data_IF_319799695582
#
_entry.id   IF_319799695582
#
_cell.length_a   1.000
_cell.length_b   1.000
_cell.length_c   1.000
_cell.angle_alpha   90.00
_cell.angle_beta   90.00
_cell.angle_gamma   90.00
#
_symmetry.space_group_name_H-M   'P 1'
#
loop_
_entity.id
_entity.type
_entity.pdbx_description
1 polymer ?
#
# COMPACT_ATOMS: atom_id res chain seq x y z
N UNK A 1 -12.27 -18.51 20.48
CA UNK A 1 -12.03 -17.04 21.00
C UNK A 1 -10.56 -17.10 21.11
N UNK A 2 -10.40 -18.19 21.95
CA UNK A 2 -8.76 -18.50 22.68
C UNK A 2 -8.07 -18.68 21.53
N UNK A 3 -8.33 -18.96 20.43
CA UNK A 3 -7.49 -18.97 18.94
C UNK A 3 -7.17 -18.13 18.42
N UNK A 4 -7.69 -16.96 18.72
CA UNK A 4 -7.49 -15.63 18.02
C UNK A 4 -6.82 -14.39 18.65
N UNK A 5 -6.41 -15.13 19.91
CA UNK A 5 -5.24 -14.24 20.99
C UNK A 5 -6.21 -12.48 21.21
N UNK A 6 -7.38 -12.87 21.48
CA UNK A 6 -8.31 -11.81 21.54
C UNK A 6 -7.90 -11.69 23.24
N UNK A 7 -7.00 -10.32 23.42
CA UNK A 7 -7.26 -9.29 24.71
C UNK A 7 -5.76 -10.01 25.60
N UNK A 8 -4.75 -10.10 25.23
CA UNK A 8 -3.39 -9.73 25.25
C UNK A 8 -3.27 -8.12 25.37
N UNK A 9 -3.45 -7.90 27.13
CA UNK A 9 -3.27 -6.30 27.26
C UNK A 9 -1.99 -6.06 26.69
N UNK A 10 -1.75 -4.98 25.98
CA UNK A 10 -0.53 -5.04 25.93
C UNK A 10 -0.05 -3.67 27.17
N UNK A 11 1.25 -4.33 27.86
CA UNK A 11 1.90 -3.76 28.86
C UNK A 11 2.83 -2.65 28.18
N UNK A 12 2.97 -1.35 28.43
CA UNK A 12 4.10 -0.65 28.15
C UNK A 12 4.43 0.02 29.55
N UNK A 13 5.80 -0.27 29.20
CA UNK A 13 7.06 0.23 30.16
C UNK A 13 6.88 1.88 30.34
N UNK A 14 6.01 2.51 31.28
CA UNK A 14 6.02 4.15 31.19
C UNK A 14 7.26 4.82 30.96
N UNK A 15 8.63 4.50 30.97
CA UNK A 15 9.95 5.29 31.17
C UNK A 15 10.58 4.48 30.00
N UNK A 16 10.40 3.75 28.64
CA UNK A 16 11.00 3.53 27.33
C UNK A 16 10.15 4.07 26.35
N UNK A 17 11.24 4.11 25.50
CA UNK A 17 10.25 4.77 24.41
C UNK A 17 9.61 3.74 23.48
N UNK A 18 8.89 3.83 22.90
CA UNK A 18 7.53 2.85 22.06
C UNK A 18 8.70 2.10 21.22
N UNK A 19 9.72 2.60 20.65
CA UNK A 19 10.59 1.83 19.42
C UNK A 19 11.35 0.87 20.32
N UNK A 20 11.41 1.05 21.65
CA UNK A 20 12.14 -0.31 22.18
C UNK A 20 12.02 -1.55 22.83
N UNK A 21 10.01 -1.30 23.00
CA UNK A 21 9.30 -2.98 22.67
C UNK A 21 8.81 -3.37 21.85
N UNK A 22 9.66 -3.08 20.72
CA UNK A 22 9.76 -4.04 19.39
C UNK A 22 10.95 -5.08 19.84
N UNK A 23 11.38 -6.20 18.88
CA UNK A 23 12.17 -7.18 18.50
C UNK A 23 13.70 -6.79 18.39
N UNK A 24 13.51 -5.31 17.56
CA UNK A 24 15.14 -4.74 16.68
C UNK A 24 14.07 -3.05 16.27
N UNK A 25 15.31 -2.25 15.68
CA UNK A 25 14.83 -0.94 15.25
C UNK A 25 14.06 -1.32 13.95
N UNK A 26 14.81 -2.21 13.38
CA UNK A 26 14.03 -2.39 11.80
C UNK A 26 12.40 -3.00 11.93
N UNK A 27 12.51 -4.15 13.34
CA UNK A 27 11.25 -4.30 13.69
C UNK A 27 10.00 -3.38 13.95
N UNK A 28 10.42 -2.06 14.52
CA UNK A 28 10.22 -1.07 15.11
C UNK A 28 9.46 -0.44 13.79
N UNK A 29 10.41 -0.16 12.82
CA UNK A 29 10.20 0.98 11.57
C UNK A 29 9.39 0.21 10.70
N UNK A 30 9.33 -0.95 10.82
CA UNK A 30 8.53 -1.41 9.72
C UNK A 30 7.29 -1.61 10.42
N UNK A 31 6.97 -1.83 11.19
CA UNK A 31 5.52 -2.04 12.29
C UNK A 31 5.14 -0.79 12.12
N UNK A 32 5.55 0.09 12.80
CA UNK A 32 4.89 1.64 13.20
C UNK A 32 4.76 2.32 11.97
N UNK A 33 5.30 1.83 10.71
CA UNK A 33 5.18 2.28 9.10
C UNK A 33 4.16 1.80 8.94
N UNK A 34 3.70 0.52 8.65
CA UNK A 34 2.37 -0.26 8.67
C UNK A 34 1.03 -0.02 9.24
N UNK A 35 1.10 1.27 10.61
CA UNK A 35 0.15 1.46 10.79
C UNK A 35 -0.02 2.93 10.29
N UNK A 36 0.77 3.64 9.08
CA UNK A 36 0.93 5.14 8.90
C UNK A 36 1.53 5.86 10.08
N UNK A 37 2.21 5.58 11.15
CA UNK A 37 2.59 6.17 11.73
C UNK A 37 4.41 6.67 11.67
N UNK A 38 4.64 7.57 10.91
CA UNK A 38 5.87 7.86 10.52
C UNK A 38 6.31 8.68 11.21
N UNK A 39 6.36 9.74 12.25
CA UNK A 39 6.90 10.67 12.63
C UNK A 39 8.03 9.69 13.61
N UNK A 40 9.42 9.86 13.20
CA UNK A 40 10.52 9.36 14.04
C UNK A 40 10.47 10.04 15.66
N UNK A 41 10.40 11.06 15.81
CA UNK A 41 10.24 12.01 17.02
C UNK A 41 9.66 11.14 17.88
N UNK A 42 8.15 11.07 17.30
CA UNK A 42 7.07 9.91 17.79
C UNK A 42 7.53 8.30 18.86
N UNK A 43 8.29 7.96 17.84
CA UNK A 43 9.02 6.33 18.05
C UNK A 43 9.74 6.77 19.41
N UNK A 44 10.52 7.61 19.79
CA UNK A 44 11.25 7.89 20.96
C UNK A 44 10.65 8.42 21.94
N UNK A 45 9.23 8.79 22.44
CA UNK A 45 8.47 8.87 22.93
C UNK A 45 7.97 7.98 23.65
N UNK A 46 7.98 7.45 25.21
CA UNK A 46 6.92 6.89 25.96
C UNK A 46 5.43 6.85 25.85
N UNK A 47 4.85 5.83 25.51
CA UNK A 47 3.47 5.52 25.66
C UNK A 47 2.71 6.60 26.14
N UNK A 48 2.84 6.68 27.16
CA UNK A 48 2.10 7.88 27.97
C UNK A 48 1.50 9.02 27.87
N UNK A 49 2.68 9.46 26.66
CA UNK A 49 2.43 11.32 26.47
C UNK A 49 2.07 11.09 24.84
N UNK A 50 1.88 10.13 24.27
CA UNK A 50 1.68 10.17 23.12
C UNK A 50 -0.12 10.62 22.84
N UNK A 51 -0.80 11.38 21.79
CA UNK A 51 -1.80 11.70 21.74
C UNK A 51 -2.81 10.02 21.21
N UNK A 52 -3.93 10.02 21.44
CA UNK A 52 -4.98 9.30 21.48
C UNK A 52 -4.70 8.40 20.17
N UNK A 53 -4.72 9.54 19.17
CA UNK A 53 -4.52 8.49 17.90
C UNK A 53 -3.69 7.85 17.63
N UNK A 54 -1.66 8.48 17.90
CA UNK A 54 -0.88 8.12 18.04
C UNK A 54 -0.92 6.67 19.07
N UNK A 55 -1.41 6.94 20.25
CA UNK A 55 -1.50 5.98 20.71
C UNK A 55 -2.24 4.59 20.29
N UNK A 56 -3.00 4.45 19.83
CA UNK A 56 -3.79 3.77 19.11
C UNK A 56 -2.61 3.04 17.80
N UNK A 57 -2.40 3.81 17.23
CA UNK A 57 -1.61 3.35 16.25
C UNK A 57 -0.40 2.48 16.58
N UNK A 58 0.11 3.17 17.70
CA UNK A 58 1.42 2.10 18.56
C UNK A 58 0.80 0.74 19.10
N UNK A 59 -0.07 0.68 19.46
CA UNK A 59 -1.11 -0.39 20.07
C UNK A 59 -1.17 -1.23 18.90
N UNK A 60 -2.09 -0.98 17.89
CA UNK A 60 -2.34 -1.85 16.80
C UNK A 60 -0.95 -2.40 16.28
N UNK A 61 0.26 -1.32 15.74
CA UNK A 61 1.26 -2.12 15.23
C UNK A 61 2.00 -3.06 16.20
N UNK A 62 1.30 -3.09 17.77
CA UNK A 62 2.10 -4.32 18.49
C UNK A 62 1.30 -5.06 18.22
N UNK A 63 -0.07 -5.30 18.19
CA UNK A 63 -1.18 -6.42 18.44
C UNK A 63 -0.94 -7.19 17.08
N UNK A 64 -0.62 -6.12 15.69
CA UNK A 64 -0.70 -6.85 14.06
C UNK A 64 0.67 -8.20 13.97
N UNK A 65 -0.28 -9.21 13.93
CA UNK A 65 0.63 -10.67 14.21
C UNK A 65 -0.95 -11.33 13.32
N UNK A 66 -0.48 -12.08 12.82
CA UNK A 66 -1.29 -13.57 12.18
C UNK A 66 -2.15 -13.86 14.00
N UNK A 67 -3.29 -14.56 13.20
CA UNK A 67 -4.42 -15.06 14.28
C UNK A 67 -4.42 -13.64 15.13
N UNK A 68 -4.66 -12.46 15.14
CA UNK A 68 -5.42 -11.51 15.59
C UNK A 68 -6.81 -10.86 15.61
N UNK A 69 -7.69 -10.05 16.87
CA UNK A 69 -8.54 -9.59 16.53
C UNK A 69 -8.04 -8.39 16.84
N UNK A 70 -8.66 -7.02 16.47
CA UNK A 70 -8.89 -5.49 16.92
C UNK A 70 -9.85 -4.85 16.65
N UNK A 71 -10.39 -4.79 18.33
CA UNK A 71 -11.65 -4.06 18.19
C UNK A 71 -11.60 -2.70 18.16
N UNK A 72 -12.66 -1.77 17.84
CA UNK A 72 -12.56 -0.86 17.92
C UNK A 72 -12.01 0.13 16.59
N UNK A 73 -11.87 -0.57 15.69
CA UNK A 73 -10.69 -0.16 14.56
C UNK A 73 -11.04 1.30 14.16
N UNK A 74 -10.06 2.21 14.31
CA UNK A 74 -10.37 3.52 13.85
C UNK A 74 -11.45 4.79 14.52
N UNK A 75 -11.96 4.07 15.49
CA UNK A 75 -12.49 4.94 16.25
C UNK A 75 -12.23 5.97 17.18
N UNK A 76 -10.89 6.08 17.48
CA UNK A 76 -10.61 7.01 18.26
C UNK A 76 -9.21 8.17 16.84
N UNK A 77 -9.30 7.68 15.79
CA UNK A 77 -8.40 8.70 14.59
C UNK A 77 -9.50 9.59 13.65
N UNK A 78 -9.02 10.72 13.44
CA UNK A 78 -10.13 10.93 12.35
C UNK A 78 -9.62 10.32 10.80
N UNK A 79 -10.64 10.87 10.16
CA UNK A 79 -10.91 10.07 8.69
C UNK A 79 -9.27 10.23 7.88
N UNK A 80 -8.70 11.10 7.84
CA UNK A 80 -7.93 10.81 6.87
C UNK A 80 -6.48 10.08 7.48
N UNK A 81 -6.33 10.23 9.18
CA UNK A 81 -5.04 9.25 9.00
C UNK A 81 -5.82 7.88 9.42
N UNK A 82 -7.40 7.90 9.51
CA UNK A 82 -7.70 6.13 9.51
C UNK A 82 -7.72 5.89 7.98
N UNK A 83 -7.95 6.41 6.71
CA UNK A 83 -7.43 6.81 5.27
C UNK A 83 -5.57 5.77 5.17
N UNK A 84 -5.16 6.89 5.88
CA UNK A 84 -3.74 6.36 5.68
C UNK A 84 -3.16 4.82 6.56
N UNK A 85 -3.70 5.08 7.45
CA UNK A 85 -3.47 3.99 8.12
C UNK A 85 -3.93 2.33 7.53
N UNK A 86 -5.52 2.43 7.21
CA UNK A 86 -6.04 1.20 6.77
C UNK A 86 -5.17 1.05 5.63
N UNK A 87 -4.53 1.96 4.48
CA UNK A 87 -4.23 1.83 3.12
C UNK A 87 -2.50 1.21 3.55
N UNK A 88 -1.94 1.71 4.46
CA UNK A 88 -0.57 0.97 4.82
C UNK A 88 -1.07 -0.20 5.60
N UNK A 89 -1.62 -0.89 6.52
CA UNK A 89 -1.96 -1.83 7.08
C UNK A 89 -2.30 -3.30 5.94
N UNK A 90 -3.28 -2.79 4.87
CA UNK A 90 -3.33 -3.98 4.14
C UNK A 90 -2.15 -3.80 3.32
N UNK A 91 -1.41 -3.13 2.54
CA UNK A 91 -0.17 -3.34 2.25
C UNK A 91 0.82 -4.23 2.60
N UNK A 92 1.01 -3.40 4.61
CA UNK A 92 1.54 -4.46 5.22
C UNK A 92 1.17 -5.93 5.45
N UNK A 93 -0.33 -6.36 5.07
CA UNK A 93 -0.75 -7.61 5.70
C UNK A 93 -0.17 -8.67 4.64
N UNK A 94 -0.67 -7.82 3.12
CA UNK A 94 -0.23 -8.45 2.18
C UNK A 94 1.27 -9.09 1.92
N UNK A 95 2.21 -7.75 2.08
CA UNK A 95 3.93 -8.05 1.91
C UNK A 95 4.12 -8.95 2.71
N UNK A 96 3.69 -9.15 4.46
CA UNK A 96 3.83 -10.61 5.45
C UNK A 96 3.22 -11.74 5.61
N UNK A 97 1.97 -11.85 4.37
CA UNK A 97 1.33 -12.59 4.37
C UNK A 97 0.59 -12.82 4.96
N UNK A 98 0.12 -12.05 5.91
CA UNK A 98 -0.42 -12.37 7.87
C UNK A 98 -1.99 -13.11 7.36
N UNK A 99 -2.58 -13.92 8.05
CA UNK A 99 -3.33 -14.54 7.63
C UNK A 99 -4.28 -14.38 8.74
N UNK A 100 -5.68 -14.44 8.85
CA UNK A 100 -6.34 -14.56 9.75
C UNK A 100 -6.73 -13.04 11.08
N UNK A 101 -6.47 -11.88 10.41
CA UNK A 101 -6.91 -10.93 11.01
C UNK A 101 -8.61 -10.39 10.46
N UNK A 102 -8.75 -10.35 12.02
CA UNK A 102 -10.40 -9.56 11.85
C UNK A 102 -10.17 -8.28 12.22
N UNK A 103 -10.82 -7.39 12.06
CA UNK A 103 -11.07 -5.93 12.79
C UNK A 103 -12.30 -5.83 12.44
N UNK A 104 -12.90 -5.17 13.80
CA UNK A 104 -14.42 -4.71 14.13
C UNK A 104 -13.78 -3.56 13.68
N UNK A 105 -15.18 -2.75 13.61
CA UNK A 105 -15.43 -1.41 13.31
C UNK A 105 -16.73 -1.14 13.06
N UNK A 106 -16.97 0.17 13.21
CA UNK A 106 -18.46 0.69 12.98
C UNK A 106 -18.48 1.57 11.73
N UNK A 107 -17.27 1.74 10.94
CA UNK A 107 -17.09 2.65 9.75
C UNK A 107 -17.07 2.13 8.43
N UNK A 108 -17.83 2.20 7.27
CA UNK A 108 -18.16 1.83 6.18
C UNK A 108 -17.05 1.53 5.08
N UNK A 109 -16.58 3.10 5.62
CA UNK A 109 -14.94 3.89 4.25
C UNK A 109 -14.28 3.18 4.56
N UNK A 110 -13.72 2.39 5.99
CA UNK A 110 -12.42 1.87 5.22
C UNK A 110 -11.89 0.44 5.32
N UNK A 111 -13.52 -0.23 4.22
CA UNK A 111 -13.63 -1.38 3.18
C UNK A 111 -12.85 -1.20 2.26
N UNK A 112 -13.02 0.44 1.52
CA UNK A 112 -12.32 0.91 0.85
C UNK A 112 -10.83 0.58 0.70
N UNK A 113 -10.33 1.45 1.91
CA UNK A 113 -8.82 1.53 2.03
C UNK A 113 -8.11 -0.08 2.40
N UNK A 114 -8.63 -0.82 3.28
CA UNK A 114 -8.07 -2.15 3.46
C UNK A 114 -8.03 -3.33 2.66
N UNK A 115 -9.66 -3.09 1.43
CA UNK A 115 -9.55 -4.07 0.78
C UNK A 115 -9.45 -5.53 1.46
N UNK A 116 -10.67 -5.97 2.16
CA UNK A 116 -10.34 -7.10 3.00
C UNK A 116 -10.77 -8.05 1.96
N UNK A 117 -10.84 -8.94 2.57
CA UNK A 117 -10.77 -10.86 2.01
C UNK A 117 -12.33 -10.64 2.21
N UNK A 118 -13.46 -10.37 2.86
CA UNK A 118 -14.31 -10.68 3.06
C UNK A 118 -15.02 -9.44 4.29
N UNK A 119 -16.17 -9.26 4.50
CA UNK A 119 -16.72 -8.32 5.25
C UNK A 119 -18.06 -8.65 5.66
N UNK A 120 -18.39 -8.91 6.90
CA UNK A 120 -19.47 -8.89 7.62
C UNK A 120 -20.32 -8.17 8.19
N UNK A 121 -21.57 -8.01 7.63
CA UNK A 121 -22.02 -6.44 8.09
C UNK A 121 -23.04 -7.08 9.35
N UNK A 122 -23.05 -6.77 10.56
CA UNK A 122 -24.07 -6.93 11.69
C UNK A 122 -25.18 -6.42 11.89
N UNK A 123 -25.08 -5.43 10.68
CA UNK A 123 -26.61 -4.56 10.82
C UNK A 123 -27.51 -5.49 9.66
N UNK A 124 -26.93 -6.16 8.79
CA UNK A 124 -28.18 -7.19 7.69
C UNK A 124 -27.72 -8.72 7.84
N UNK A 125 -26.93 -8.64 8.73
CA UNK A 125 -26.31 -10.26 8.70
C UNK A 125 -25.89 -10.56 7.81
N UNK A 126 -25.19 -9.94 6.84
CA UNK A 126 -25.04 -10.80 5.24
C UNK A 126 -23.09 -11.11 5.44
N UNK A 127 -22.74 -11.58 4.93
CA UNK A 127 -21.26 -11.96 4.62
C UNK A 127 -20.88 -11.83 3.06
N UNK A 128 -20.38 -10.49 2.79
CA UNK A 128 -19.92 -10.22 1.30
C UNK A 128 -18.36 -10.64 1.23
N UNK A 129 -17.84 -11.47 0.23
CA UNK A 129 -16.87 -11.90 -0.11
C UNK A 129 -16.39 -10.71 -0.97
N UNK A 130 -15.30 -10.24 -0.54
CA UNK A 130 -14.74 -9.40 -1.75
C UNK A 130 -13.22 -10.21 -2.30
N UNK A 131 -13.48 -10.49 -3.18
CA UNK A 131 -11.77 -10.92 -4.16
C UNK A 131 -12.17 -9.55 -4.91
N UNK A 132 -11.20 -8.70 -4.27
CA UNK A 132 -10.34 -7.25 -4.64
C UNK A 132 -9.18 -8.39 -5.05
N UNK A 133 -9.04 -8.97 -5.77
CA UNK A 133 -7.53 -8.89 -6.49
C UNK A 133 -7.62 -7.87 -7.38
N UNK A 134 -6.78 -7.03 -7.27
CA UNK A 134 -6.72 -6.52 -8.98
C UNK A 134 -6.27 -7.31 -9.60
N UNK A 135 -6.83 -7.07 -10.63
CA UNK A 135 -6.88 -7.85 -11.85
C UNK A 135 -5.00 -7.56 -12.71
N UNK A 136 -4.85 -8.87 -13.15
CA UNK A 136 -3.22 -8.98 -13.02
C UNK A 136 -3.13 -7.90 -14.53
N UNK A 137 -2.84 -6.85 -13.95
CA UNK A 137 -2.91 -5.55 -15.49
C UNK A 137 -1.43 -6.69 -16.41
N UNK A 138 -1.42 -7.43 -17.23
CA UNK A 138 -0.39 -8.05 -18.04
C UNK A 138 -0.36 -7.06 -19.25
N UNK A 139 1.15 -5.96 -19.12
CA UNK A 139 0.39 -5.13 -20.48
C UNK A 139 1.94 -5.61 -21.51
N UNK A 140 1.20 -5.76 -22.59
CA UNK A 140 2.02 -6.36 -23.81
C UNK A 140 3.04 -4.76 -24.82
N UNK A 141 4.28 -4.98 -24.93
CA UNK A 141 5.09 -3.79 -25.06
C UNK A 141 5.51 -4.37 -26.86
N UNK A 142 5.18 -3.69 -27.30
CA UNK A 142 5.59 -4.22 -28.73
C UNK A 142 6.20 -2.79 -29.52
N UNK A 143 7.34 -3.00 -30.36
CA UNK A 143 8.35 -1.89 -31.07
C UNK A 143 7.29 -1.88 -32.64
N UNK A 144 6.93 -0.21 -32.63
CA UNK A 144 5.89 0.22 -33.75
C UNK A 144 6.61 1.03 -34.25
N UNK A 145 5.38 1.37 -35.49
CA UNK A 145 5.85 3.04 -36.52
C UNK A 145 5.55 4.06 -35.60
N UNK A 146 6.32 4.86 -36.07
CA UNK A 146 5.88 6.18 -35.23
C UNK A 146 4.61 6.67 -35.77
N UNK A 147 4.13 6.27 -36.85
CA UNK A 147 2.49 6.79 -37.09
C UNK A 147 1.56 6.87 -35.88
N UNK A 148 2.01 5.63 -35.18
CA UNK A 148 0.78 5.92 -33.99
C UNK A 148 0.65 6.86 -33.01
N UNK A 149 1.68 7.54 -33.37
CA UNK A 149 1.75 8.80 -32.23
C UNK A 149 0.67 9.83 -32.69
N UNK A 150 -0.26 9.70 -34.28
CA UNK A 150 -1.20 10.49 -34.30
C UNK A 150 -2.01 10.16 -33.59
N UNK A 151 -2.40 9.07 -32.81
CA UNK A 151 -3.36 8.75 -31.64
C UNK A 151 -3.00 9.75 -30.78
N UNK A 152 -2.09 9.67 -29.83
CA UNK A 152 -1.89 10.09 -28.58
C UNK A 152 -1.65 11.77 -28.78
N UNK A 153 -1.38 12.14 -30.01
CA UNK A 153 -0.52 13.93 -30.08
C UNK A 153 -1.25 14.36 -29.57
N UNK A 154 -2.44 14.09 -29.49
CA UNK A 154 -4.25 15.62 -28.44
C UNK A 154 -3.81 15.34 -27.16
N UNK A 155 -3.01 14.67 -26.39
CA UNK A 155 -3.01 14.57 -25.14
C UNK A 155 -1.65 14.66 -24.85
N UNK A 156 -0.77 15.61 -25.88
CA UNK A 156 0.70 15.77 -25.34
C UNK A 156 0.57 17.66 -25.48
N UNK A 157 0.81 18.03 -24.27
CA UNK A 157 0.55 19.42 -24.09
C UNK A 157 1.79 20.30 -24.78
N UNK A 158 2.83 19.74 -24.88
CA UNK A 158 4.30 20.59 -25.52
C UNK A 158 4.45 20.68 -26.75
N UNK A 159 4.26 19.63 -27.92
CA UNK A 159 4.47 19.80 -29.06
C UNK A 159 3.31 18.30 -29.76
N UNK A 160 3.09 18.78 -30.67
CA UNK A 160 2.50 17.10 -31.72
C UNK A 160 3.69 16.54 -32.46
N UNK A 161 4.63 17.17 -32.42
CA UNK A 161 5.83 16.52 -33.90
C UNK A 161 6.75 15.43 -32.63
N UNK A 162 6.81 14.27 -33.37
CA UNK A 162 8.01 13.60 -32.80
C UNK A 162 9.45 13.79 -33.98
N UNK A 163 10.58 13.64 -33.62
CA UNK A 163 11.72 13.96 -34.09
C UNK A 163 11.82 12.40 -35.49
N UNK A 164 12.57 13.17 -36.34
CA UNK A 164 12.66 11.88 -37.28
C UNK A 164 12.97 10.39 -36.87
N UNK A 165 14.26 10.36 -36.09
CA UNK A 165 14.90 9.50 -35.74
C UNK A 165 14.91 8.45 -33.90
N UNK A 166 13.55 7.80 -33.97
CA UNK A 166 13.45 7.66 -32.59
C UNK A 166 12.64 6.07 -32.91
N UNK A 167 12.82 4.95 -31.50
CA UNK A 167 12.52 3.99 -31.62
C UNK A 167 11.02 3.96 -30.81
N UNK A 168 10.12 3.59 -31.34
CA UNK A 168 8.80 4.02 -31.02
C UNK A 168 7.98 2.49 -30.39
N UNK A 169 7.88 2.37 -28.89
CA UNK A 169 6.64 1.10 -28.35
C UNK A 169 5.42 1.42 -28.10
N UNK A 170 4.53 0.54 -28.17
CA UNK A 170 3.19 0.19 -27.86
C UNK A 170 2.59 -0.09 -26.84
N UNK A 171 2.51 0.01 -25.93
CA UNK A 171 1.51 -0.89 -24.75
C UNK A 171 0.01 -1.39 -25.17
N UNK A 172 -0.07 -2.24 -24.90
CA UNK A 172 -1.34 -3.08 -25.04
C UNK A 172 -1.70 -3.23 -23.79
N UNK A 173 -3.03 -3.67 -23.29
CA UNK A 173 -4.22 -4.33 -22.33
C UNK A 173 -5.25 -4.93 -23.19
N UNK A 174 -5.08 -6.35 -22.65
CA UNK A 174 -6.42 -7.00 -23.70
C UNK A 174 -6.44 -6.62 -25.16
N UNK A 175 -5.72 -6.44 -25.93
CA UNK A 175 -5.21 -5.98 -26.80
C UNK A 175 -6.08 -4.72 -27.15
N UNK A 176 -6.15 -3.81 -26.81
CA UNK A 176 -6.65 -2.57 -26.84
C UNK A 176 -4.96 -1.86 -26.70
N UNK A 177 -5.23 -0.57 -27.53
CA UNK A 177 -3.88 0.63 -27.02
C UNK A 177 -4.20 1.26 -25.89
N UNK A 178 -3.00 1.12 -25.20
CA UNK A 178 -3.01 1.79 -23.70
C UNK A 178 -2.07 3.29 -23.89
N UNK A 179 -0.82 2.97 -24.64
CA UNK A 179 0.21 3.55 -24.11
C UNK A 179 0.86 3.84 -25.41
N UNK A 180 1.72 4.90 -25.28
CA UNK A 180 2.79 4.97 -26.51
C UNK A 180 3.87 5.23 -25.90
N UNK A 181 5.39 4.96 -26.20
CA UNK A 181 6.63 5.39 -25.98
C UNK A 181 7.48 5.87 -27.05
N UNK A 182 8.27 7.19 -27.31
CA UNK A 182 9.40 6.83 -27.91
C UNK A 182 10.53 7.21 -27.30
N UNK A 183 11.93 7.04 -27.74
CA UNK A 183 12.65 7.20 -26.84
C UNK A 183 14.16 7.63 -28.15
N UNK A 184 14.92 8.77 -28.00
CA UNK A 184 15.96 9.06 -28.66
C UNK A 184 17.73 8.63 -28.34
N UNK A 185 18.35 7.78 -29.72
CA UNK A 185 19.32 7.86 -29.24
C UNK A 185 20.12 8.99 -28.63
N UNK A 186 20.41 8.76 -27.36
CA UNK A 186 21.55 9.93 -27.41
C UNK A 186 22.79 9.70 -27.78
N UNK A 187 23.21 11.28 -28.67
CA UNK A 187 25.00 10.88 -29.42
C UNK A 187 25.82 10.84 -28.10
N UNK A 188 26.13 9.64 -28.11
CA UNK A 188 27.61 9.12 -26.92
C UNK A 188 27.54 8.13 -26.79
N UNK A 189 28.50 7.06 -26.49
CA UNK A 189 28.73 5.89 -25.76
C UNK A 189 27.59 5.91 -24.15
N UNK A 190 26.51 5.27 -24.97
CA UNK A 190 25.90 4.54 -23.39
C UNK A 190 26.27 3.43 -23.21
N UNK A 191 26.79 3.31 -21.88
CA UNK A 191 26.68 1.82 -21.34
C UNK A 191 25.76 0.50 -22.10
N UNK A 192 26.50 -0.23 -21.91
CA UNK A 192 25.22 -1.49 -22.50
C UNK A 192 24.14 -1.03 -21.15
N UNK A 193 22.62 -1.52 -21.53
CA UNK A 193 21.46 -1.33 -20.57
C UNK A 193 21.81 -2.57 -19.89
N UNK A 194 21.97 -2.80 -19.01
CA UNK A 194 21.90 -3.82 -17.89
C UNK A 194 20.23 -4.83 -18.56
N UNK A 195 20.44 -6.32 -19.06
CA UNK A 195 19.08 -6.91 -19.41
C UNK A 195 19.28 -7.75 -18.12
N UNK A 196 18.50 -6.63 -17.28
CA UNK A 196 17.60 -7.01 -15.59
C UNK A 196 16.11 -6.53 -16.17
N UNK A 197 15.36 -7.52 -15.99
CA UNK A 197 13.98 -7.94 -16.20
C UNK A 197 13.38 -6.56 -14.77
N UNK A 198 12.70 -5.31 -16.53
CA UNK A 198 12.37 -4.14 -15.36
C UNK A 198 11.47 -4.67 -14.72
N UNK A 199 11.09 -5.28 -14.10
CA UNK A 199 9.71 -5.27 -12.76
C UNK A 199 9.14 -3.53 -12.17
N UNK A 200 8.65 -3.50 -13.03
CA UNK A 200 7.99 -2.32 -12.29
C UNK A 200 7.15 -2.42 -11.37
N UNK A 201 7.70 -2.17 -10.08
CA UNK A 201 7.03 -2.21 -9.16
C UNK A 201 5.99 -0.33 -8.79
N UNK A 202 5.07 -0.67 -9.08
CA UNK A 202 4.10 0.62 -8.65
C UNK A 202 2.62 0.21 -7.72
#
# INVERSE_FOLDING_TARGET
>A
LKQFGIEEEIIWNPNRSVASHFDSVDDAIERLSAVGLNTVPTWAKPRRVLSNGEGFRVDLARRLKSNCVIDEYTSVVNRDVAKSCSTALSKYVKRKNLKNIILATCHYDIIEWLQPDWVFDTDTLDISRRSLRRPNIEIKIYKCSKDYWRMFAHHHYLTSKIPPIVRCFLATWNDIIVGFSSSIALPGKIPPLYEGDIRTKF
#
